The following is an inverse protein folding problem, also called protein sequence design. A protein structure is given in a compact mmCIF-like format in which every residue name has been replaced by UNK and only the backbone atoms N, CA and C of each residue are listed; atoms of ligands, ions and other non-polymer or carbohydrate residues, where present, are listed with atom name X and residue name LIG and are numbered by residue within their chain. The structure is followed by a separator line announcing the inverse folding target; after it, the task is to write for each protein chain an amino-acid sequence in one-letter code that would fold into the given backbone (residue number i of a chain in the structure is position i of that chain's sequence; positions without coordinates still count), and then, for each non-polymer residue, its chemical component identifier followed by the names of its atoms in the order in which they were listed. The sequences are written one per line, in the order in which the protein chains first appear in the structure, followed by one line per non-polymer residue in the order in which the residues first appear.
data_IF_482541012352
#
_entry.id   IF_482541012352
#
_cell.length_a   1.000
_cell.length_b   1.000
_cell.length_c   1.000
_cell.angle_alpha   90.00
_cell.angle_beta   90.00
_cell.angle_gamma   90.00
#
_symmetry.space_group_name_H-M   'P 1'
#
loop_
_entity.id
_entity.type
_entity.pdbx_description
1 polymer ?
#
# COMPACT_ATOMS: atom_id res chain seq x y z
N UNK A 1 -18.64 -23.20 70.77
CA UNK A 1 -17.73 -22.19 70.82
C UNK A 1 -17.51 -21.75 69.73
N UNK A 2 -17.82 -20.90 69.25
CA UNK A 2 -17.15 -19.95 68.12
C UNK A 2 -15.31 -19.93 68.04
N UNK A 3 -15.00 -19.75 66.67
CA UNK A 3 -15.16 -19.10 65.45
C UNK A 3 -14.47 -19.08 63.95
N UNK A 4 -14.86 -18.67 62.78
CA UNK A 4 -13.99 -17.62 62.21
C UNK A 4 -14.23 -17.78 61.19
N UNK A 5 -15.23 -16.90 60.23
CA UNK A 5 -15.08 -15.98 59.26
C UNK A 5 -14.18 -16.36 58.13
N UNK A 6 -14.47 -15.68 56.54
CA UNK A 6 -14.78 -14.27 56.43
C UNK A 6 -16.10 -14.58 54.79
N UNK A 7 -16.91 -13.24 54.90
CA UNK A 7 -17.58 -13.44 53.32
C UNK A 7 -16.53 -12.46 52.29
N UNK A 8 -16.65 -12.78 51.54
CA UNK A 8 -16.15 -12.08 50.26
C UNK A 8 -16.87 -11.91 49.76
N UNK A 9 -17.59 -10.51 48.75
CA UNK A 9 -18.50 -10.18 48.27
C UNK A 9 -18.04 -10.45 46.48
N UNK A 10 -18.95 -11.07 46.25
CA UNK A 10 -18.97 -11.14 44.41
C UNK A 10 -19.39 -10.24 43.56
N UNK A 11 -18.47 -8.75 43.08
CA UNK A 11 -18.57 -8.02 42.65
C UNK A 11 -18.78 -8.20 41.08
N UNK A 12 -19.73 -8.74 40.23
CA UNK A 12 -19.82 -8.57 39.12
C UNK A 12 -20.05 -7.04 38.32
N UNK A 13 -18.67 -6.79 37.57
CA UNK A 13 -18.59 -5.73 36.86
C UNK A 13 -19.19 -6.00 35.40
N UNK A 14 -20.50 -5.60 35.28
CA UNK A 14 -20.94 -5.26 33.77
C UNK A 14 -19.88 -4.36 32.88
N UNK A 15 -19.56 -4.45 32.48
CA UNK A 15 -18.42 -3.56 31.97
C UNK A 15 -19.51 -3.07 30.53
N UNK A 16 -20.67 -2.40 30.68
CA UNK A 16 -21.19 -1.53 29.87
C UNK A 16 -20.28 -0.73 28.66
N UNK A 17 -20.27 -1.25 27.48
CA UNK A 17 -19.46 -0.66 26.45
C UNK A 17 -20.37 0.54 25.96
N UNK A 18 -20.32 1.85 26.67
CA UNK A 18 -20.96 2.62 25.98
C UNK A 18 -19.78 2.89 24.90
N UNK A 19 -20.48 2.68 23.92
CA UNK A 19 -19.83 3.48 22.43
C UNK A 19 -19.97 5.02 22.94
N UNK A 20 -18.69 5.71 22.98
CA UNK A 20 -19.02 7.07 22.90
C UNK A 20 -19.07 7.23 21.64
N UNK A 21 -20.19 8.07 20.87
CA UNK A 21 -20.53 8.58 20.06
C UNK A 21 -19.56 9.25 18.98
N UNK A 22 -18.74 8.74 17.90
CA UNK A 22 -17.72 9.74 17.34
C UNK A 22 -18.00 11.38 17.36
N UNK A 23 -17.39 11.64 17.58
CA UNK A 23 -17.53 13.20 18.25
C UNK A 23 -17.94 14.15 16.74
N UNK A 24 -19.09 14.52 16.20
CA UNK A 24 -19.47 14.96 15.17
C UNK A 24 -18.64 16.45 14.38
N UNK A 25 -18.11 16.43 13.90
CA UNK A 25 -16.98 17.41 12.91
C UNK A 25 -17.35 18.05 13.46
N UNK A 26 -16.59 19.05 14.38
CA UNK A 26 -16.00 20.58 14.57
C UNK A 26 -16.02 21.36 13.67
N UNK A 27 -16.06 22.94 13.58
CA UNK A 27 -15.58 24.03 12.56
C UNK A 27 -13.87 24.19 13.60
N UNK A 28 -13.71 23.24 14.35
CA UNK A 28 -11.67 23.64 14.93
C UNK A 28 -11.25 22.28 14.53
N UNK A 29 -11.61 21.42 13.85
CA UNK A 29 -10.97 20.38 13.50
C UNK A 29 -10.51 21.62 12.06
N UNK A 30 -9.54 22.26 12.12
CA UNK A 30 -8.27 23.20 11.20
C UNK A 30 -7.78 22.54 10.09
N UNK A 31 -8.33 22.23 9.18
CA UNK A 31 -7.52 22.59 8.08
C UNK A 31 -8.42 22.72 7.00
N UNK A 32 -9.72 24.21 7.36
CA UNK A 32 -10.22 24.15 6.40
C UNK A 32 -11.01 25.45 6.56
N UNK A 33 -10.15 26.27 6.62
CA UNK A 33 -10.58 27.80 6.69
C UNK A 33 -9.07 28.58 5.87
N UNK A 34 -8.52 28.05 5.01
CA UNK A 34 -7.68 29.37 4.04
C UNK A 34 -8.37 28.73 2.72
N UNK A 35 -8.84 29.94 1.72
CA UNK A 35 -9.07 30.49 0.65
C UNK A 35 -8.36 29.39 -0.16
N UNK A 36 -7.12 28.81 -0.45
CA UNK A 36 -6.12 28.66 -0.62
C UNK A 36 -7.21 26.86 -1.00
N UNK A 37 -7.54 26.30 0.01
CA UNK A 37 -8.11 24.51 -0.13
C UNK A 37 -9.51 24.33 -0.68
N UNK A 38 -10.10 25.59 -1.11
CA UNK A 38 -11.27 25.86 -1.77
C UNK A 38 -11.15 25.82 -3.25
N UNK A 39 -9.62 25.40 -3.77
CA UNK A 39 -9.63 25.24 -5.21
C UNK A 39 -8.85 23.68 -5.75
N UNK A 40 -9.13 23.53 -4.90
CA UNK A 40 -8.28 21.49 -5.22
C UNK A 40 -9.45 20.76 -5.81
N UNK A 41 -8.95 20.02 -6.89
CA UNK A 41 -9.92 19.26 -7.73
C UNK A 41 -10.19 18.08 -7.10
N UNK A 42 -10.04 17.53 -5.78
CA UNK A 42 -10.88 16.43 -5.00
C UNK A 42 -11.11 16.86 -3.29
N UNK A 43 -12.18 16.44 -3.25
CA UNK A 43 -12.32 16.45 -1.92
C UNK A 43 -12.45 15.48 -0.69
N UNK A 44 -11.15 15.30 -0.24
CA UNK A 44 -10.61 14.05 0.69
C UNK A 44 -11.83 14.20 1.83
N UNK A 45 -12.25 15.54 1.95
CA UNK A 45 -12.89 15.57 3.36
C UNK A 45 -14.29 14.57 3.22
N UNK A 46 -15.12 14.65 2.35
CA UNK A 46 -16.74 14.45 1.90
C UNK A 46 -16.66 13.32 0.92
N UNK A 47 -15.26 13.44 0.51
CA UNK A 47 -15.29 11.67 -0.77
C UNK A 47 -14.46 10.66 -0.44
N UNK A 48 -15.23 9.77 -0.59
CA UNK A 48 -14.30 8.01 -0.56
C UNK A 48 -13.34 7.65 -1.13
N UNK A 49 -12.16 7.24 -0.93
CA UNK A 49 -11.11 7.20 -2.44
C UNK A 49 -12.02 5.43 -2.41
N UNK A 50 -12.19 4.46 -3.29
CA UNK A 50 -12.28 3.39 -3.54
C UNK A 50 -11.57 2.86 -4.23
N UNK A 51 -10.09 2.24 -4.28
CA UNK A 51 -9.27 2.01 -5.25
C UNK A 51 -8.39 1.00 -4.94
N UNK A 52 -7.91 0.83 -6.22
CA UNK A 52 -6.35 -0.09 -6.30
C UNK A 52 -5.15 0.20 -6.66
N UNK A 53 -4.60 -0.74 -6.59
CA UNK A 53 -3.32 -0.40 -6.81
C UNK A 53 -2.69 -1.07 -8.16
N UNK A 54 -1.83 -0.58 -8.67
CA UNK A 54 -1.53 -0.88 -10.37
C UNK A 54 -0.12 -1.78 -10.26
N UNK A 55 0.00 -2.71 -9.35
CA UNK A 55 1.02 -3.14 -8.58
C UNK A 55 1.72 -3.95 -10.16
N UNK A 56 3.12 -4.49 -9.56
CA UNK A 56 3.79 -5.20 -10.91
C UNK A 56 3.85 -4.79 -12.03
N UNK A 57 3.53 -3.38 -12.48
CA UNK A 57 3.56 -2.96 -13.38
C UNK A 57 5.26 -2.35 -14.12
N UNK A 58 5.12 -1.27 -13.47
CA UNK A 58 6.79 -0.79 -13.80
C UNK A 58 7.66 -0.36 -12.65
N UNK A 59 6.85 -1.60 -11.85
CA UNK A 59 8.01 -2.59 -10.55
C UNK A 59 7.79 -3.69 -10.77
N UNK A 60 8.51 -4.61 -11.24
CA UNK A 60 8.48 -6.01 -10.77
C UNK A 60 8.74 -6.41 -9.54
N UNK A 61 7.60 -7.21 -8.90
CA UNK A 61 7.25 -8.01 -7.80
C UNK A 61 7.20 -9.49 -8.03
N UNK A 62 8.41 -10.39 -7.27
CA UNK A 62 8.35 -11.68 -8.11
C UNK A 62 7.08 -12.37 -7.99
N UNK A 63 6.05 -12.05 -6.39
CA UNK A 63 4.85 -12.86 -6.21
C UNK A 63 3.82 -12.28 -7.31
N UNK A 64 4.15 -11.48 -7.86
CA UNK A 64 2.98 -10.89 -8.24
C UNK A 64 2.69 -11.45 -10.03
N UNK A 65 4.24 -11.01 -10.08
CA UNK A 65 4.38 -11.70 -12.25
C UNK A 65 5.85 -12.88 -11.62
N UNK A 66 5.33 -14.05 -11.48
CA UNK A 66 6.41 -15.33 -11.49
C UNK A 66 6.40 -15.36 -12.58
N UNK A 67 6.11 -15.50 -13.35
CA UNK A 67 6.27 -16.23 -14.93
C UNK A 67 7.68 -15.74 -15.30
N UNK A 68 7.62 -14.41 -15.02
CA UNK A 68 9.01 -13.63 -15.38
C UNK A 68 10.03 -13.93 -14.86
N UNK A 69 10.31 -14.01 -13.83
CA UNK A 69 11.42 -14.80 -12.86
C UNK A 69 11.44 -16.34 -13.07
N UNK A 70 10.65 -17.07 -12.88
CA UNK A 70 10.46 -18.72 -13.36
C UNK A 70 11.18 -19.14 -14.59
N UNK A 71 11.75 -17.88 -15.65
CA UNK A 71 12.81 -18.31 -16.64
C UNK A 71 13.81 -18.42 -16.41
N UNK A 72 14.08 -18.30 -15.25
CA UNK A 72 15.77 -18.64 -14.47
C UNK A 72 15.75 -19.65 -13.62
N UNK A 73 14.66 -20.35 -13.31
CA UNK A 73 14.72 -21.92 -12.62
C UNK A 73 15.65 -22.78 -13.61
N UNK A 74 16.54 -22.91 -13.21
CA UNK A 74 17.11 -24.52 -13.75
C UNK A 74 16.92 -25.64 -12.91
N UNK A 75 16.63 -25.84 -12.06
CA UNK A 75 15.86 -26.49 -11.00
C UNK A 75 15.10 -27.04 -10.50
N UNK A 76 14.15 -27.67 -10.60
CA UNK A 76 12.98 -27.88 -10.26
C UNK A 76 12.18 -27.82 -8.61
N UNK A 77 13.03 -28.07 -7.99
CA UNK A 77 12.69 -27.23 -6.58
C UNK A 77 13.66 -26.29 -5.78
N UNK A 78 14.54 -25.82 -6.72
CA UNK A 78 15.38 -24.66 -6.11
C UNK A 78 15.17 -23.52 -6.65
N UNK A 79 14.86 -22.21 -5.83
CA UNK A 79 15.31 -20.86 -6.15
C UNK A 79 16.56 -20.32 -6.10
N UNK A 80 17.52 -21.42 -6.33
CA UNK A 80 19.08 -21.02 -7.11
C UNK A 80 19.19 -20.07 -8.00
N UNK A 81 19.57 -19.22 -8.48
CA UNK A 81 20.15 -18.69 -9.48
C UNK A 81 19.16 -17.72 -9.76
N UNK A 82 17.54 -17.28 -9.07
CA UNK A 82 16.40 -16.68 -9.73
C UNK A 82 16.62 -15.41 -8.88
N UNK A 83 16.34 -14.16 -9.49
CA UNK A 83 16.62 -12.82 -9.20
C UNK A 83 15.64 -13.05 -8.20
N UNK A 84 15.92 -11.77 -7.16
CA UNK A 84 15.31 -11.51 -6.04
C UNK A 84 14.77 -10.22 -6.31
N UNK A 85 15.01 -9.48 -7.29
CA UNK A 85 14.05 -8.02 -7.25
C UNK A 85 14.18 -7.84 -8.68
N UNK A 86 13.90 -6.42 -9.22
CA UNK A 86 14.41 -5.68 -10.32
C UNK A 86 15.28 -5.92 -11.06
N UNK A 87 16.51 -5.16 -9.71
CA UNK A 87 17.87 -4.75 -10.15
C UNK A 87 18.61 -5.88 -10.46
N UNK A 88 18.04 -7.24 -9.86
CA UNK A 88 18.98 -8.25 -10.40
C UNK A 88 18.51 -8.95 -11.58
N UNK A 89 17.43 -9.11 -11.43
CA UNK A 89 16.47 -9.75 -12.58
C UNK A 89 17.10 -8.91 -14.59
N UNK A 90 17.37 -7.41 -14.34
CA UNK A 90 17.86 -6.51 -15.58
C UNK A 90 19.08 -6.97 -15.59
N UNK A 91 19.85 -7.51 -14.36
CA UNK A 91 21.94 -7.34 -14.48
C UNK A 91 21.75 -8.56 -15.20
N UNK A 92 21.26 -9.72 -14.63
CA UNK A 92 21.25 -11.02 -15.00
C UNK A 92 20.67 -11.18 -16.49
N UNK A 93 19.66 -10.30 -16.99
CA UNK A 93 19.47 -10.89 -18.74
C UNK A 93 20.33 -9.89 -19.36
N UNK A 94 21.26 -8.55 -18.76
CA UNK A 94 21.42 -7.73 -19.54
C UNK A 94 20.46 -6.46 -19.95
N UNK A 95 21.02 -5.28 -20.77
CA UNK A 95 20.26 -4.23 -21.28
C UNK A 95 19.27 -4.98 -22.75
N UNK A 96 19.51 -5.55 -23.58
CA UNK A 96 18.72 -5.76 -24.90
C UNK A 96 17.59 -6.93 -24.17
N UNK A 97 17.81 -8.03 -23.65
CA UNK A 97 17.04 -8.95 -23.27
C UNK A 97 16.10 -8.33 -22.08
N UNK A 98 16.36 -7.49 -20.74
CA UNK A 98 15.65 -7.19 -19.99
C UNK A 98 14.55 -6.42 -20.54
N UNK A 99 15.21 -4.87 -21.92
CA UNK A 99 14.47 -4.27 -22.28
C UNK A 99 13.39 -5.02 -23.23
N UNK A 100 13.47 -5.90 -24.05
CA UNK A 100 12.75 -6.27 -24.73
C UNK A 100 11.39 -7.25 -24.07
N UNK A 101 12.09 -7.86 -22.83
CA UNK A 101 10.82 -8.44 -21.58
C UNK A 101 10.14 -7.80 -21.19
N UNK A 102 10.68 -6.41 -20.67
CA UNK A 102 10.02 -5.35 -20.15
C UNK A 102 8.77 -4.56 -20.59
N UNK A 103 9.34 -4.35 -22.02
CA UNK A 103 8.77 -2.97 -22.66
C UNK A 103 7.29 -4.49 -23.50
N UNK A 104 7.69 -5.99 -24.12
CA UNK A 104 6.11 -6.66 -23.79
C UNK A 104 5.26 -7.05 -22.60
N UNK A 105 6.17 -6.96 -21.34
CA UNK A 105 5.63 -6.43 -20.31
C UNK A 105 4.47 -5.63 -20.06
N UNK A 106 5.08 -4.18 -20.26
CA UNK A 106 4.65 -3.01 -19.62
C UNK A 106 3.33 -2.83 -20.68
N UNK A 107 3.26 -3.44 -22.24
CA UNK A 107 2.56 -3.01 -23.22
C UNK A 107 0.98 -4.05 -23.18
N UNK A 108 1.16 -5.20 -22.24
CA UNK A 108 0.29 -6.19 -21.58
C UNK A 108 -0.18 -6.26 -20.47
N UNK A 109 1.15 -6.03 -19.62
CA UNK A 109 0.12 -6.30 -18.37
C UNK A 109 -0.73 -5.35 -17.78
N UNK A 110 -0.83 -3.77 -18.30
CA UNK A 110 -1.92 -2.98 -18.02
C UNK A 110 -2.75 -2.56 -19.48
N UNK A 111 -3.67 -2.10 -19.98
CA UNK A 111 -4.28 -1.57 -20.97
C UNK A 111 -5.38 -0.95 -20.52
N UNK A 112 -6.20 0.34 -21.63
CA UNK A 112 -7.39 0.70 -21.30
C UNK A 112 -8.14 -0.31 -20.70
N UNK A 113 -9.10 -1.45 -21.37
CA UNK A 113 -9.65 -2.29 -21.03
C UNK A 113 -9.60 -2.73 -19.50
N UNK A 114 -8.59 -2.28 -18.64
CA UNK A 114 -8.07 -3.16 -17.14
C UNK A 114 -9.22 -1.63 -16.38
N UNK A 115 -8.87 -0.29 -17.07
CA UNK A 115 -8.88 0.82 -16.19
C UNK A 115 -10.83 1.12 -16.76
N UNK A 116 -11.13 0.50 -17.77
CA UNK A 116 -12.93 -0.01 -17.85
C UNK A 116 -13.13 -0.76 -16.86
N UNK A 117 -12.78 -1.69 -16.46
CA UNK A 117 -13.23 -2.62 -15.58
C UNK A 117 -13.12 -2.26 -14.11
N UNK A 118 -12.10 -1.67 -13.54
CA UNK A 118 -12.30 -0.84 -12.64
C UNK A 118 -13.12 0.08 -12.32
N UNK A 119 -13.67 0.73 -13.05
CA UNK A 119 -14.65 1.81 -13.51
C UNK A 119 -15.93 0.98 -13.21
N UNK A 120 -16.09 0.28 -14.42
CA UNK A 120 -17.24 -0.60 -14.02
C UNK A 120 -17.57 -1.94 -13.30
N UNK A 121 -16.70 -1.85 -12.25
CA UNK A 121 -16.31 -2.47 -10.37
C UNK A 121 -17.24 -1.40 -10.10
N UNK A 122 -17.20 -0.18 -10.20
CA UNK A 122 -17.87 0.70 -9.02
C UNK A 122 -16.72 1.73 -8.06
N UNK A 123 -15.59 1.16 -8.77
CA UNK A 123 -13.99 1.90 -8.37
C UNK A 123 -13.87 3.47 -8.49
N UNK A 124 -13.49 4.27 -7.91
CA UNK A 124 -13.01 5.66 -8.31
C UNK A 124 -11.89 6.27 -8.67
N UNK A 125 -10.83 5.08 -8.27
CA UNK A 125 -9.26 5.53 -7.37
C UNK A 125 -8.41 4.55 -8.42
N UNK A 126 -7.25 4.84 -9.11
CA UNK A 126 -6.16 4.38 -8.88
C UNK A 126 -4.79 4.92 -8.21
N UNK A 127 -3.88 3.63 -7.83
CA UNK A 127 -2.47 3.92 -6.81
C UNK A 127 -1.38 3.50 -8.00
N UNK A 128 -0.65 4.15 -8.58
CA UNK A 128 0.12 3.76 -9.53
C UNK A 128 2.01 4.06 -8.99
N UNK A 129 2.24 2.54 -8.53
CA UNK A 129 3.70 2.46 -8.51
C UNK A 129 4.63 2.54 -9.78
N UNK A 130 5.66 3.63 -9.57
CA UNK A 130 6.95 3.31 -10.07
C UNK A 130 8.24 3.46 -9.68
N UNK A 131 9.25 2.96 -10.48
CA UNK A 131 10.55 3.19 -9.29
C UNK A 131 11.62 4.27 -10.04
N UNK A 132 12.15 4.85 -9.51
CA UNK A 132 12.99 6.18 -9.87
C UNK A 132 13.67 6.18 -10.81
N UNK A 133 14.20 4.83 -11.43
CA UNK A 133 15.02 4.73 -12.80
C UNK A 133 14.29 4.32 -14.18
N UNK A 134 12.87 4.99 -14.07
CA UNK A 134 12.25 5.01 -15.16
C UNK A 134 12.29 7.02 -15.52
N UNK A 135 13.14 7.51 -14.50
CA UNK A 135 13.22 8.87 -14.97
C UNK A 135 14.66 8.97 -15.09
N UNK A 136 15.60 8.81 -13.41
CA UNK A 136 16.88 9.15 -14.06
C UNK A 136 17.26 7.68 -12.95
N UNK A 137 18.89 7.07 -13.83
CA UNK A 137 19.41 6.18 -13.03
C UNK A 137 20.52 6.11 -12.63
N UNK A 138 21.21 6.00 -11.34
CA UNK A 138 22.75 5.70 -11.23
C UNK A 138 23.64 5.09 -12.59
N UNK A 139 24.99 5.85 -12.10
CA UNK A 139 25.69 4.65 -13.18
C UNK A 139 25.79 3.28 -13.41
N UNK A 140 25.94 3.18 -11.88
CA UNK A 140 25.81 1.81 -11.67
C UNK A 140 24.29 0.90 -11.76
N UNK A 141 23.71 1.48 -12.56
CA UNK A 141 22.54 0.61 -12.42
C UNK A 141 21.77 -0.21 -13.61
N UNK A 142 21.74 -1.47 -13.57
CA UNK A 142 21.60 -2.09 -14.17
C UNK A 142 20.03 -2.37 -15.09
N UNK A 143 18.82 -1.64 -14.40
CA UNK A 143 17.60 -1.08 -14.49
C UNK A 143 17.42 -0.61 -16.26
N UNK A 144 16.77 -1.39 -16.62
CA UNK A 144 16.41 -0.50 -17.78
C UNK A 144 15.67 0.90 -18.50
N UNK A 145 15.68 1.96 -18.56
CA UNK A 145 14.66 3.28 -18.32
C UNK A 145 14.72 3.12 -20.37
N UNK A 146 13.16 2.52 -19.96
CA UNK A 146 12.58 2.73 -21.54
C UNK A 146 10.79 2.82 -21.66
N UNK A 147 10.02 2.57 -21.79
CA UNK A 147 8.62 3.49 -22.04
C UNK A 147 7.87 3.56 -20.85
N UNK A 148 8.07 3.53 -19.36
CA UNK A 148 7.24 3.43 -18.20
C UNK A 148 6.90 4.37 -18.03
N UNK A 149 7.49 5.96 -18.65
CA UNK A 149 6.28 7.26 -18.51
C UNK A 149 5.45 7.11 -19.22
N UNK A 150 6.07 6.74 -20.40
CA UNK A 150 4.67 6.56 -21.46
C UNK A 150 3.73 5.82 -21.54
N UNK A 151 3.75 4.98 -20.32
CA UNK A 151 2.64 3.83 -20.30
C UNK A 151 1.83 4.53 -19.08
N UNK A 152 3.31 5.16 -18.13
CA UNK A 152 2.29 5.98 -17.01
C UNK A 152 1.35 7.09 -17.42
N UNK A 153 2.17 7.40 -18.43
CA UNK A 153 1.16 9.02 -19.13
C UNK A 153 -0.07 8.76 -19.69
N UNK A 154 0.01 7.31 -20.81
CA UNK A 154 -1.62 6.92 -21.30
C UNK A 154 -2.42 5.98 -20.37
N UNK A 155 -1.63 5.51 -18.73
CA UNK A 155 -2.55 5.40 -17.49
C UNK A 155 -3.56 6.03 -16.75
N UNK A 156 -2.85 7.55 -16.72
CA UNK A 156 -3.66 8.46 -16.21
C UNK A 156 -4.63 9.16 -16.85
N UNK A 157 -4.25 9.00 -18.37
CA UNK A 157 -5.55 9.42 -19.95
C UNK A 157 -6.59 8.36 -19.74
N UNK A 158 -6.17 7.09 -19.45
CA UNK A 158 -7.44 5.78 -19.66
C UNK A 158 -7.82 5.94 -17.92
N UNK A 159 -7.46 6.57 -17.13
CA UNK A 159 -7.70 7.23 -15.67
C UNK A 159 -8.84 8.07 -16.06
N UNK A 160 -8.45 8.83 -16.61
CA UNK A 160 -9.40 10.44 -16.98
C UNK A 160 -10.72 10.03 -18.09
N UNK A 161 -10.19 8.96 -19.06
CA UNK A 161 -11.53 8.64 -20.19
C UNK A 161 -12.38 7.54 -19.10
N UNK A 162 -11.99 7.13 -18.15
CA UNK A 162 -12.67 5.76 -17.67
C UNK A 162 -13.38 7.07 -15.92
N UNK A 163 -13.21 7.89 -15.94
CA UNK A 163 -13.55 9.42 -14.94
C UNK A 163 -12.96 8.26 -13.67
N UNK A 164 -11.62 7.85 -13.54
CA UNK A 164 -10.76 7.13 -12.08
C UNK A 164 -9.83 8.37 -12.09
N UNK A 165 -9.90 8.78 -10.63
CA UNK A 165 -8.52 9.50 -10.17
C UNK A 165 -7.31 8.27 -9.98
N UNK A 166 -6.53 9.19 -10.06
CA UNK A 166 -4.33 8.74 -9.73
C UNK A 166 -4.37 9.32 -8.50
N UNK A 167 -3.05 8.20 -8.01
CA UNK A 167 -1.89 8.56 -7.48
C UNK A 167 -0.53 8.16 -8.23
N UNK A 168 0.82 8.97 -8.41
CA UNK A 168 1.08 8.35 -8.87
C UNK A 168 2.67 8.56 -7.76
N UNK A 169 3.12 7.15 -7.14
CA UNK A 169 3.51 7.18 -6.36
C UNK A 169 5.26 6.74 -6.89
N UNK A 170 6.45 7.26 -6.10
CA UNK A 170 7.62 7.19 -6.07
C UNK A 170 7.92 5.64 -5.66
N UNK A 171 7.82 4.63 -5.96
CA UNK A 171 8.03 3.58 -4.81
C UNK A 171 8.82 2.83 -4.88
N UNK A 172 10.05 3.04 -5.59
CA UNK A 172 10.91 2.79 -5.23
C UNK A 172 12.63 4.01 -5.30
N UNK A 173 13.17 4.05 -4.15
CA UNK A 173 14.27 4.91 -4.55
C UNK A 173 15.44 4.56 -4.62
N UNK A 174 16.74 5.41 -5.42
CA UNK A 174 18.12 4.88 -5.25
C UNK A 174 18.47 4.39 -3.86
N UNK A 175 19.59 3.30 -4.31
CA UNK A 175 19.90 2.83 -3.02
C UNK A 175 18.75 1.97 -1.88
N UNK A 176 17.25 1.85 -2.54
CA UNK A 176 16.53 1.59 -2.02
C UNK A 176 16.39 2.17 -0.42
N UNK A 177 14.60 2.47 0.29
CA UNK A 177 14.75 2.94 1.05
C UNK A 177 13.99 2.04 2.52
N UNK A 178 13.62 0.78 1.93
CA UNK A 178 13.03 -0.27 2.81
C UNK A 178 13.55 -1.60 2.85
N UNK A 179 14.96 -2.05 1.72
CA UNK A 179 15.58 -3.52 1.62
C UNK A 179 14.31 -4.82 1.29
N UNK A 180 13.23 -3.58 0.72
CA UNK A 180 12.09 -4.36 0.02
C UNK A 180 12.21 -4.99 -1.54
N UNK A 181 12.12 -6.22 -2.06
CA UNK A 181 12.05 -6.71 -2.92
C UNK A 181 11.08 -5.20 -4.05
N UNK A 182 10.18 -5.26 -3.68
CA UNK A 182 9.06 -4.01 -4.22
C UNK A 182 10.16 -2.66 -4.30
N UNK A 183 10.57 -2.65 -3.59
CA UNK A 183 11.31 -1.25 -3.71
C UNK A 183 12.44 -1.29 -5.32
N UNK A 184 12.10 -2.35 -6.08
CA UNK A 184 13.64 -2.53 -6.92
C UNK A 184 14.55 -3.48 -6.42
N UNK A 185 15.25 -3.13 -5.46
CA UNK A 185 16.56 -3.40 -4.56
C UNK A 185 16.28 -4.04 -3.42
N UNK A 186 16.64 -5.46 -2.98
CA UNK A 186 16.11 -6.36 -2.11
C UNK A 186 17.49 -6.09 -1.04
N UNK A 187 17.29 -6.08 0.31
CA UNK A 187 18.15 -6.21 1.23
C UNK A 187 19.52 -4.93 1.50
N UNK A 188 18.83 -3.83 0.54
CA UNK A 188 19.89 -2.92 0.49
C UNK A 188 18.83 -1.20 1.49
N UNK A 189 19.80 -0.78 2.10
CA UNK A 189 19.06 0.67 2.99
C UNK A 189 19.69 2.22 2.81
N UNK A 190 20.32 2.27 1.48
CA UNK A 190 21.02 3.34 1.52
C UNK A 190 20.62 4.62 0.81
N UNK A 191 19.03 4.45 0.94
CA UNK A 191 17.98 5.85 0.27
C UNK A 191 19.18 7.53 1.02
N UNK A 192 18.99 7.17 1.89
CA UNK A 192 19.35 8.31 2.54
C UNK A 192 21.10 9.09 2.54
N UNK A 193 21.77 8.35 1.78
CA UNK A 193 23.19 8.35 1.28
C UNK A 193 23.06 9.35 0.23
N UNK A 194 24.48 10.77 0.58
CA UNK A 194 24.17 11.71 -0.50
C UNK A 194 23.66 11.41 -1.59
N UNK A 195 24.41 10.46 -2.45
CA UNK A 195 24.11 10.29 -4.04
C UNK A 195 22.71 9.83 -4.41
N UNK A 196 22.33 9.49 -3.48
CA UNK A 196 21.46 7.98 -4.00
C UNK A 196 19.68 9.22 -3.73
N UNK A 197 20.31 10.05 -2.15
CA UNK A 197 19.10 11.15 -2.19
C UNK A 197 19.36 12.27 -3.00
N UNK A 198 20.15 12.80 -3.93
CA UNK A 198 20.48 13.62 -5.03
C UNK A 198 19.53 12.96 -6.40
N UNK A 199 19.73 11.36 -6.66
CA UNK A 199 19.07 11.34 -7.42
C UNK A 199 17.37 10.84 -7.20
N UNK A 200 17.46 10.37 -6.41
CA UNK A 200 15.98 10.56 -5.57
C UNK A 200 15.19 11.81 -5.44
N UNK A 201 15.54 12.84 -5.04
CA UNK A 201 15.45 14.33 -5.18
C UNK A 201 14.78 14.72 -6.55
N UNK A 202 15.78 15.02 -7.21
CA UNK A 202 15.67 15.05 -8.67
C UNK A 202 14.57 14.24 -9.51
N UNK A 203 14.47 13.05 -9.77
CA UNK A 203 13.09 12.69 -9.80
C UNK A 203 12.37 12.64 -9.13
N UNK A 204 11.84 13.06 -8.30
CA UNK A 204 10.46 13.55 -7.49
C UNK A 204 10.27 14.71 -7.53
N UNK A 205 11.53 15.74 -7.57
CA UNK A 205 11.00 16.94 -8.49
C UNK A 205 10.14 17.08 -9.72
N UNK A 206 10.92 16.19 -10.56
CA UNK A 206 10.72 15.60 -12.30
C UNK A 206 9.26 15.60 -12.17
N UNK A 207 8.65 14.55 -11.30
CA UNK A 207 7.00 13.92 -10.85
C UNK A 207 6.36 15.23 -10.40
N UNK A 208 6.81 15.83 -9.40
CA UNK A 208 6.04 17.02 -9.48
C UNK A 208 5.51 18.14 -10.37
N UNK A 209 6.74 18.37 -11.04
CA UNK A 209 6.89 19.09 -11.90
C UNK A 209 5.32 18.73 -12.78
N UNK A 210 6.02 17.37 -13.54
CA UNK A 210 4.93 17.35 -14.72
C UNK A 210 3.73 16.69 -14.12
N UNK A 211 3.65 16.28 -13.41
CA UNK A 211 2.28 15.55 -12.88
C UNK A 211 1.23 16.78 -12.15
N UNK A 212 2.06 17.93 -11.32
CA UNK A 212 1.18 19.12 -11.19
C UNK A 212 0.80 20.42 -12.11
N UNK A 213 0.89 19.82 -13.28
CA UNK A 213 0.71 20.88 -14.20
C UNK A 213 -0.76 20.85 -14.46
N UNK A 214 -1.66 21.76 -14.87
CA UNK A 214 -2.92 21.98 -14.97
C UNK A 214 -3.94 20.85 -16.06
N UNK A 215 -3.11 20.67 -16.42
CA UNK A 215 -3.48 19.42 -17.75
C UNK A 215 -3.73 18.41 -17.04
N UNK A 216 -2.83 18.00 -15.25
CA UNK A 216 -3.37 16.56 -14.71
C UNK A 216 -4.31 17.01 -13.47
N UNK A 217 -4.04 17.69 -13.03
CA UNK A 217 -4.91 18.52 -11.53
C UNK A 217 -6.02 17.55 -11.69
N UNK A 218 -6.93 17.57 -12.94
CA UNK A 218 -8.48 17.05 -12.91
C UNK A 218 -8.28 15.63 -12.28
N UNK A 219 -7.37 14.88 -13.10
CA UNK A 219 -6.88 13.00 -12.66
C UNK A 219 -5.71 13.10 -11.54
N UNK A 220 -4.80 13.54 -11.75
CA UNK A 220 -4.13 13.29 -10.33
C UNK A 220 -4.08 14.08 -9.55
N UNK A 221 -4.58 13.32 -8.45
CA UNK A 221 -5.17 13.90 -6.95
C UNK A 221 -4.38 13.93 -6.00
N UNK A 222 -3.13 13.25 -6.19
CA UNK A 222 -1.87 13.42 -5.13
C UNK A 222 -0.79 12.57 -5.80
N UNK A 223 0.77 13.03 -5.05
CA UNK A 223 1.89 12.31 -5.62
C UNK A 223 2.35 11.95 -4.27
N UNK A 224 2.68 11.24 -4.43
CA UNK A 224 3.64 10.00 -3.02
C UNK A 224 4.53 10.54 -3.12
N UNK A 225 5.64 10.75 -2.49
CA UNK A 225 6.34 11.46 -2.32
C UNK A 225 7.61 10.23 -2.15
N UNK A 226 7.46 8.95 -1.68
CA UNK A 226 8.20 7.39 -1.44
C UNK A 226 7.40 6.93 -0.56
N UNK A 227 7.51 5.48 -1.66
CA UNK A 227 6.53 4.63 -1.24
C UNK A 227 7.50 3.65 0.16
N UNK A 228 6.74 3.11 1.48
CA UNK A 228 7.24 2.49 2.42
C UNK A 228 8.83 2.83 3.17
N UNK A 229 9.10 3.79 3.32
CA UNK A 229 10.29 4.08 4.27
C UNK A 229 10.33 3.62 5.17
N UNK A 230 11.38 2.78 5.58
CA UNK A 230 11.55 1.74 6.85
C UNK A 230 12.07 2.33 7.89
N UNK A 231 10.99 3.27 8.03
CA UNK A 231 11.63 4.15 9.24
C UNK A 231 12.32 3.90 10.93
N UNK A 232 12.21 2.50 11.21
CA UNK A 232 13.07 2.02 11.90
C UNK A 232 14.37 1.80 11.88
N UNK A 233 15.04 1.62 10.30
CA UNK A 233 16.17 1.59 10.49
C UNK A 233 16.87 3.08 9.63
N UNK A 234 16.08 3.82 9.27
CA UNK A 234 16.26 5.03 8.98
C UNK A 234 16.58 6.24 9.34
N UNK A 235 17.57 6.94 9.11
CA UNK A 235 17.23 8.61 10.41
C UNK A 235 15.63 9.29 9.50
N UNK A 236 15.04 9.41 10.87
CA UNK A 236 13.57 9.79 10.44
C UNK A 236 13.83 11.36 10.50
N UNK A 237 14.97 12.12 10.95
CA UNK A 237 14.76 14.05 10.57
C UNK A 237 15.18 13.64 8.93
N UNK A 238 16.27 13.30 8.67
CA UNK A 238 16.90 13.00 7.31
C UNK A 238 15.22 12.72 6.44
N UNK A 239 14.13 11.69 6.66
CA UNK A 239 13.13 11.90 5.97
C UNK A 239 11.84 12.71 5.94
N UNK A 240 12.23 13.41 7.14
CA UNK A 240 11.07 14.80 7.75
C UNK A 240 11.87 15.46 6.64
N UNK A 241 13.09 15.71 6.46
CA UNK A 241 13.84 17.20 5.64
C UNK A 241 13.52 16.52 3.85
N UNK A 242 13.76 15.55 3.84
CA UNK A 242 12.82 14.51 2.40
C UNK A 242 11.91 15.21 1.63
N UNK A 243 10.88 14.82 3.27
CA UNK A 243 9.66 15.52 2.76
C UNK A 243 9.32 17.02 3.02
N UNK A 244 9.78 17.82 3.63
CA UNK A 244 9.42 19.60 3.75
C UNK A 244 10.40 20.00 2.15
N UNK A 245 11.41 19.42 2.08
CA UNK A 245 12.12 20.35 0.70
C UNK A 245 11.28 19.68 -0.43
N UNK A 246 10.37 18.32 -0.42
CA UNK A 246 9.26 18.15 -1.73
C UNK A 246 8.04 19.14 -1.34
N UNK A 247 7.86 18.88 -0.78
CA UNK A 247 6.26 19.93 0.01
C UNK A 247 7.05 21.76 -0.64
N UNK A 248 7.81 22.14 -0.04
CA UNK A 248 8.70 23.46 -0.66
C UNK A 248 8.86 23.96 -2.25
N UNK A 249 9.46 22.71 -2.34
CA UNK A 249 9.35 22.87 -3.81
C UNK A 249 7.87 22.38 -4.60
N UNK A 250 7.11 22.53 -4.15
CA UNK A 250 5.98 21.91 -5.03
C UNK A 250 4.89 23.22 -4.54
N UNK A 251 5.15 24.26 -3.38
CA UNK A 251 3.99 24.87 -3.28
C UNK A 251 5.19 26.10 -3.65
N UNK A 252 6.14 26.52 -3.82
CA UNK A 252 7.14 27.98 -3.33
C UNK A 252 7.63 28.12 -4.33
N UNK A 253 8.57 26.69 -5.36
CA UNK A 253 9.03 26.88 -7.05
C UNK A 253 7.52 26.79 -7.65
N UNK A 254 7.46 25.91 -7.79
CA UNK A 254 6.12 25.68 -8.49
C UNK A 254 4.58 25.97 -8.51
N UNK A 255 4.48 26.73 -7.38
CA UNK A 255 3.33 27.36 -7.06
C UNK A 255 2.04 26.45 -7.26
N UNK A 256 2.21 25.21 -7.13
CA UNK A 256 1.02 24.27 -7.07
C UNK A 256 0.17 23.85 -5.94
N UNK A 257 -1.14 23.68 -6.47
CA UNK A 257 -1.92 23.30 -5.39
C UNK A 257 -1.91 21.58 -4.90
N UNK A 258 -1.06 20.91 -6.45
CA UNK A 258 -1.40 19.21 -6.13
C UNK A 258 -1.34 19.08 -4.66
N UNK A 259 -1.18 17.91 -4.47
CA UNK A 259 -1.72 16.87 -2.90
C UNK A 259 -0.52 16.08 -2.74
N UNK A 260 0.53 16.02 -1.87
CA UNK A 260 1.75 15.42 -1.84
C UNK A 260 0.77 14.67 -0.54
N UNK A 261 1.39 13.16 -1.17
CA UNK A 261 1.18 12.14 0.12
C UNK A 261 2.00 11.57 0.47
N UNK A 262 2.49 11.55 1.75
CA UNK A 262 3.44 10.93 2.54
C UNK A 262 2.84 9.09 3.42
N UNK A 263 4.01 8.96 2.81
CA UNK A 263 3.47 6.95 3.75
C UNK A 263 4.32 7.21 5.01
N UNK A 264 3.57 6.43 6.18
CA UNK A 264 3.88 6.62 7.45
C UNK A 264 4.89 6.33 8.12
N UNK A 265 5.87 5.67 7.47
CA UNK A 265 6.83 5.04 7.77
C UNK A 265 6.89 3.95 8.44
N UNK A 266 6.16 3.43 8.64
CA UNK A 266 5.51 2.59 10.11
C UNK A 266 5.59 3.02 11.08
N UNK A 267 5.53 3.85 10.96
CA UNK A 267 5.39 4.38 12.84
C UNK A 267 3.78 4.53 13.41
N UNK A 268 3.81 4.47 14.15
CA UNK A 268 2.52 4.60 15.23
C UNK A 268 1.90 6.23 14.78
N UNK A 269 0.46 5.67 14.92
CA UNK A 269 -0.58 6.82 14.61
C UNK A 269 -0.36 7.79 15.68
N UNK A 270 -0.52 8.94 15.08
CA UNK A 270 -0.90 10.12 15.71
C UNK A 270 1.13 10.38 15.37
N UNK A 271 2.14 10.14 14.65
CA UNK A 271 3.50 10.41 14.56
C UNK A 271 3.54 11.55 13.72
N UNK A 272 3.29 11.56 12.36
CA UNK A 272 2.88 12.69 12.16
C UNK A 272 2.29 14.41 12.26
N UNK A 273 1.31 13.88 13.12
CA UNK A 273 -0.01 15.30 13.64
C UNK A 273 0.92 16.75 13.93
N UNK A 274 2.38 16.74 13.79
CA UNK A 274 3.43 17.83 14.35
C UNK A 274 4.07 18.45 12.37
N UNK A 275 3.73 17.50 11.58
CA UNK A 275 4.61 17.83 10.80
C UNK A 275 3.89 18.10 9.57
N UNK A 276 4.34 19.25 7.94
CA UNK A 276 3.48 18.91 7.45
C UNK A 276 2.37 20.04 7.84
N UNK A 277 1.60 20.15 8.77
CA UNK A 277 0.60 20.71 9.37
C UNK A 277 0.13 22.43 9.16
N UNK A 278 -1.45 22.73 9.54
CA UNK A 278 -1.27 24.28 9.55
C UNK A 278 -0.37 25.02 10.82
N UNK A 279 -0.24 24.15 12.05
CA UNK A 279 0.51 24.73 13.10
C UNK A 279 2.03 24.58 12.37
N UNK A 280 1.98 23.78 11.20
CA UNK A 280 3.50 23.95 10.90
C UNK A 280 3.85 24.58 9.62
N UNK A 281 3.91 25.89 9.67
CA UNK A 281 4.71 26.47 9.20
C UNK A 281 3.64 27.24 8.06
N UNK A 282 2.40 26.88 8.21
CA UNK A 282 0.99 27.00 7.25
C UNK A 282 0.86 25.66 6.29
N UNK A 283 1.27 25.01 6.38
CA UNK A 283 1.42 23.74 5.40
C UNK A 283 0.37 22.65 5.49
N UNK A 284 -0.39 22.69 4.57
CA UNK A 284 -1.51 22.38 3.53
C UNK A 284 -1.69 21.35 2.53
N UNK A 285 -2.39 20.28 2.33
CA UNK A 285 -2.60 19.63 1.11
C UNK A 285 -1.68 18.50 1.43
N UNK A 286 -1.69 17.37 2.86
CA UNK A 286 -0.98 16.26 2.70
C UNK A 286 -2.15 15.66 3.00
N UNK A 287 -1.52 14.15 2.58
CA UNK A 287 -2.34 13.15 2.76
C UNK A 287 -1.75 12.27 3.54
N UNK A 288 -1.69 11.74 4.38
CA UNK A 288 -0.91 10.35 5.42
C UNK A 288 -1.41 9.24 4.85
N UNK A 289 -0.84 8.24 3.83
CA UNK A 289 -0.78 6.80 3.51
C UNK A 289 -0.55 6.21 4.68
N UNK A 290 -1.49 5.35 5.13
CA UNK A 290 -1.01 3.78 5.86
C UNK A 290 -1.05 2.73 4.95
N UNK A 291 -0.34 1.84 5.46
CA UNK A 291 -0.46 0.61 4.76
C UNK A 291 -1.01 -0.33 6.05
N UNK A 292 -1.88 -1.56 5.70
CA UNK A 292 -2.58 -2.78 6.89
C UNK A 292 -2.16 -3.79 6.58
N UNK A 293 -2.08 -4.49 7.38
CA UNK A 293 -1.50 -6.30 6.96
C UNK A 293 -1.67 -6.96 8.26
N UNK A 294 -1.83 -8.16 8.03
CA UNK A 294 -1.65 -8.87 9.62
C UNK A 294 -0.94 -10.24 9.09
N UNK A 295 0.19 -10.03 8.33
CA UNK A 295 0.82 -11.22 7.18
C UNK A 295 2.08 -11.85 7.48
N UNK A 296 3.07 -10.60 8.23
CA UNK A 296 3.81 -10.31 7.90
C UNK A 296 5.16 -10.70 8.84
N UNK A 297 4.16 -11.17 10.11
CA UNK A 297 4.43 -11.64 11.15
C UNK A 297 4.62 -13.04 12.31
N UNK A 298 4.83 -13.59 12.54
CA UNK A 298 4.51 -14.95 13.62
C UNK A 298 3.40 -14.63 14.31
N UNK A 299 3.63 -13.47 14.97
CA UNK A 299 2.44 -12.94 16.13
C UNK A 299 0.84 -12.73 15.30
N UNK A 300 1.24 -12.01 14.27
CA UNK A 300 0.06 -11.38 13.71
C UNK A 300 -0.86 -12.73 12.90
N UNK A 301 0.11 -13.26 12.35
CA UNK A 301 -0.38 -14.66 11.73
C UNK A 301 -1.79 -15.64 12.60
N UNK A 302 -1.01 -15.78 13.77
CA UNK A 302 -1.58 -16.59 14.82
C UNK A 302 -2.35 -16.15 15.75
N UNK A 303 -3.09 -14.67 15.19
CA UNK A 303 -4.37 -14.01 15.78
C UNK A 303 -5.42 -15.15 15.71
N UNK A 304 -6.20 -14.94 16.98
CA UNK A 304 -7.47 -15.73 16.75
C UNK A 304 -8.44 -14.88 15.46
N UNK A 305 -9.32 -15.40 14.84
CA UNK A 305 -10.05 -14.63 13.82
C UNK A 305 -11.06 -13.76 14.25
N UNK A 306 -11.25 -13.65 15.41
CA UNK A 306 -11.77 -12.56 16.17
C UNK A 306 -11.08 -11.10 16.50
N UNK A 307 -10.04 -11.83 16.91
CA UNK A 307 -8.89 -10.50 16.83
C UNK A 307 -8.33 -10.10 15.57
N UNK A 308 -8.22 -10.98 15.11
CA UNK A 308 -8.03 -9.78 13.08
C UNK A 308 -9.06 -9.28 12.99
N UNK A 309 -10.27 -9.40 13.05
CA UNK A 309 -11.42 -8.54 13.11
C UNK A 309 -11.35 -7.11 14.00
N UNK A 310 -10.96 -7.63 15.23
CA UNK A 310 -11.00 -6.23 15.97
C UNK A 310 -9.41 -5.24 15.83
N UNK A 311 -8.54 -5.88 15.30
CA UNK A 311 -7.37 -5.15 15.06
C UNK A 311 -7.80 -4.36 13.25
N UNK A 312 -8.17 -4.88 12.51
CA UNK A 312 -9.26 -4.18 11.12
C UNK A 312 -10.20 -2.97 11.67
N UNK A 313 -10.87 -3.22 12.79
CA UNK A 313 -11.75 -2.16 13.34
C UNK A 313 -10.99 -1.05 14.22
N UNK A 314 -9.91 -1.32 15.01
CA UNK A 314 -9.25 -0.63 15.29
C UNK A 314 -8.45 0.49 14.49
N UNK A 315 -7.93 0.11 13.13
CA UNK A 315 -7.02 0.96 12.74
C UNK A 315 -8.29 1.93 11.75
N UNK A 316 -9.66 1.82 11.62
CA UNK A 316 -10.09 2.92 10.81
C UNK A 316 -10.38 3.84 11.97
N UNK A 317 -10.56 3.22 13.66
CA UNK A 317 -10.63 4.35 14.60
C UNK A 317 -9.92 5.02 14.76
N UNK A 318 -8.46 4.49 14.81
CA UNK A 318 -7.21 5.03 15.19
C UNK A 318 -7.12 6.35 13.96
N UNK A 319 -7.39 6.30 13.05
CA UNK A 319 -7.10 7.74 12.30
C UNK A 319 -7.80 8.67 12.16
N UNK A 320 -9.05 8.69 12.96
CA UNK A 320 -10.36 10.00 13.32
C UNK A 320 -9.78 10.91 13.57
N UNK A 321 -8.90 10.88 15.11
CA UNK A 321 -8.10 12.04 15.35
C UNK A 321 -6.97 12.61 14.84
N UNK A 322 -6.33 11.61 13.90
CA UNK A 322 -5.21 11.42 13.55
C UNK A 322 -4.96 13.62 12.53
N UNK A 323 -4.35 14.22 12.61
CA UNK A 323 -3.80 16.22 12.08
C UNK A 323 -4.01 15.50 10.40
N UNK A 324 -3.51 14.93 9.80
CA UNK A 324 -3.38 14.81 8.41
C UNK A 324 -5.08 14.22 8.17
N UNK A 325 -5.23 14.30 6.46
CA UNK A 325 -6.07 13.59 5.98
C UNK A 325 -5.58 11.80 5.80
N UNK A 326 -6.25 11.12 5.92
CA UNK A 326 -5.62 9.77 5.63
C UNK A 326 -6.63 8.75 4.44
N UNK A 327 -5.77 8.13 3.87
CA UNK A 327 -6.36 6.59 3.31
C UNK A 327 -5.20 5.44 3.56
N UNK A 328 -5.68 4.51 3.60
CA UNK A 328 -5.47 3.05 3.55
C UNK A 328 -4.61 2.43 2.17
N UNK A 329 -3.74 2.90 2.16
CA UNK A 329 -2.97 3.34 0.56
C UNK A 329 -2.39 1.84 -0.11
N UNK A 330 -2.79 1.39 0.98
CA UNK A 330 -2.19 -0.75 0.76
C UNK A 330 -3.21 -1.47 1.53
N UNK A 331 -3.50 -2.45 1.55
CA UNK A 331 -4.01 -3.66 2.45
C UNK A 331 -4.51 -4.79 1.62
N UNK A 332 -4.86 -5.69 1.96
CA UNK A 332 -5.29 -6.63 1.00
C UNK A 332 -6.49 -8.01 1.70
N UNK A 333 -6.70 -9.13 0.92
CA UNK A 333 -7.69 -9.98 1.48
C UNK A 333 -6.99 -11.20 2.27
N UNK A 334 -5.50 -11.36 2.30
CA UNK A 334 -4.71 -11.95 2.87
C UNK A 334 -4.89 -12.55 4.43
N UNK A 335 -5.29 -13.51 4.61
CA UNK A 335 -5.03 -14.26 6.07
C UNK A 335 -3.62 -14.89 6.57
N UNK A 336 -2.71 -14.99 5.38
CA UNK A 336 -1.67 -16.27 5.31
C UNK A 336 -0.85 -15.01 4.71
N UNK A 337 0.80 -15.51 4.88
CA UNK A 337 1.59 -15.45 4.03
C UNK A 337 2.29 -16.33 2.71
N UNK A 338 0.71 -17.03 2.49
CA UNK A 338 2.06 -18.28 1.92
C UNK A 338 1.36 -18.09 0.58
N UNK A 339 1.31 -16.83 -0.17
CA UNK A 339 1.84 -16.64 -1.85
C UNK A 339 2.93 -16.79 -2.24
N UNK A 340 3.25 -17.68 -3.18
CA UNK A 340 4.92 -17.86 -3.42
C UNK A 340 5.46 -16.46 -3.58
N UNK A 341 6.80 -16.68 -3.33
CA UNK A 341 7.75 -15.41 -2.96
C UNK A 341 7.20 -13.84 -2.14
N UNK A 342 5.98 -14.11 -1.67
CA UNK A 342 4.93 -12.50 -1.16
C UNK A 342 6.40 -12.20 -0.04
N UNK A 343 7.56 -13.03 0.37
CA UNK A 343 8.32 -13.08 1.42
C UNK A 343 9.36 -12.33 0.66
N UNK A 344 9.36 -12.59 -0.64
CA UNK A 344 10.53 -12.52 -1.61
C UNK A 344 11.27 -13.98 -2.03
N UNK A 345 11.73 -13.95 -3.31
CA UNK A 345 12.17 -14.86 -3.52
C UNK A 345 13.20 -15.80 -2.88
N UNK A 346 13.38 -16.76 -2.60
CA UNK A 346 14.22 -18.19 -2.06
C UNK A 346 13.87 -18.10 -0.39
N UNK A 347 12.85 -17.30 0.00
CA UNK A 347 11.94 -17.39 1.74
C UNK A 347 10.71 -18.10 1.67
N UNK A 348 10.28 -18.91 2.12
CA UNK A 348 9.61 -19.88 2.61
C UNK A 348 8.09 -18.65 3.06
N UNK A 349 6.87 -19.44 4.01
CA UNK A 349 5.95 -19.26 4.13
C UNK A 349 6.12 -18.65 5.93
N UNK A 350 5.56 -17.82 6.56
CA UNK A 350 5.65 -17.72 7.95
C UNK A 350 4.57 -18.77 8.60
N UNK A 351 3.10 -19.29 7.76
CA UNK A 351 2.09 -19.87 7.97
C UNK A 351 2.48 -21.11 8.06
N UNK A 352 3.12 -21.61 7.10
CA UNK A 352 3.67 -23.35 7.45
C UNK A 352 5.03 -23.34 7.68
N UNK A 353 5.62 -22.48 8.83
CA UNK A 353 6.75 -22.82 9.36
C UNK A 353 7.93 -23.08 8.33
N UNK A 354 7.93 -22.89 7.00
CA UNK A 354 9.02 -22.68 5.53
C UNK A 354 9.68 -21.65 5.74
N UNK A 355 9.47 -20.30 6.43
CA UNK A 355 10.35 -18.76 6.33
C UNK A 355 11.51 -19.08 7.55
N UNK A 356 12.28 -18.96 6.68
CA UNK A 356 13.80 -18.42 7.48
C UNK A 356 14.37 -17.15 6.79
N UNK A 357 15.10 -16.25 7.57
CA UNK A 357 15.74 -15.24 7.37
C UNK A 357 16.79 -14.93 8.23
N UNK A 358 18.24 -15.76 8.13
CA UNK A 358 18.94 -15.12 9.31
C UNK A 358 18.87 -15.78 10.38
N UNK A 359 18.68 -14.98 12.00
CA UNK A 359 18.54 -15.78 12.78
C UNK A 359 16.40 -15.26 12.88
N UNK A 360 16.08 -14.62 12.25
CA UNK A 360 14.33 -14.87 12.08
C UNK A 360 13.81 -16.14 11.59
N UNK A 361 12.81 -16.72 12.52
CA UNK A 361 12.63 -17.96 11.89
C UNK A 361 11.09 -17.78 11.99
N UNK A 362 10.24 -19.18 11.26
CA UNK A 362 8.81 -19.27 11.63
C UNK A 362 8.35 -20.58 12.54
N UNK A 363 7.24 -20.80 12.98
CA UNK A 363 6.78 -22.18 13.39
C UNK A 363 5.38 -22.60 12.92
N UNK A 364 5.35 -23.66 11.97
CA UNK A 364 3.66 -23.92 11.56
C UNK A 364 2.85 -23.66 12.22
N UNK A 365 1.87 -23.02 11.74
CA UNK A 365 0.05 -23.07 11.84
C UNK A 365 -1.17 -22.99 11.21
N UNK A 366 -0.61 -23.61 9.94
CA UNK A 366 -1.36 -24.03 8.82
C UNK A 366 -0.48 -24.59 7.46
N UNK A 367 -0.84 -25.25 6.63
CA UNK A 367 -0.74 -25.44 5.46
C UNK A 367 -0.88 -24.27 4.19
N UNK A 368 0.12 -24.02 3.45
CA UNK A 368 -0.04 -23.54 2.33
C UNK A 368 -0.12 -24.46 0.51
N UNK A 369 -0.74 -25.33 1.02
CA UNK A 369 -0.50 -26.11 0.16
C UNK A 369 -1.96 -25.79 -0.49
N UNK A 370 -2.33 -25.95 -2.13
CA UNK A 370 -3.59 -25.37 -2.75
C UNK A 370 -3.73 -23.95 -2.14
N UNK A 371 -2.66 -23.07 -1.98
CA UNK A 371 -3.51 -21.46 -1.70
C UNK A 371 -4.14 -20.73 -2.11
N UNK A 372 -3.64 -21.05 -3.77
CA UNK A 372 -4.44 -19.97 -5.07
C UNK A 372 -5.46 -20.78 -5.30
N UNK A 373 -5.76 -22.27 -4.92
CA UNK A 373 -6.95 -22.63 -5.41
C UNK A 373 -7.86 -22.73 -4.69
N UNK A 374 -9.12 -22.13 -5.05
CA UNK A 374 -10.61 -21.53 -4.36
C UNK A 374 -11.18 -22.83 -4.48
N UNK A 375 -10.99 -23.99 -5.16
CA UNK A 375 -11.67 -25.15 -4.89
C UNK A 375 -11.58 -26.28 -3.68
N UNK A 376 -10.39 -25.93 -3.59
CA UNK A 376 -9.72 -26.04 -2.34
C UNK A 376 -9.76 -25.61 -0.37
N UNK A 377 -10.28 -24.43 -1.05
CA UNK A 377 -11.12 -22.99 0.03
C UNK A 377 -12.23 -24.24 0.36
N UNK A 378 -11.80 -24.14 2.13
CA UNK A 378 -12.63 -24.45 2.91
C UNK A 378 -13.90 -23.12 3.23
N UNK A 379 -15.12 -23.73 3.48
CA UNK A 379 -16.20 -22.83 3.74
C UNK A 379 -16.05 -21.60 4.58
N UNK A 380 -15.23 -22.33 5.50
CA UNK A 380 -15.20 -21.27 6.43
C UNK A 380 -14.09 -19.93 6.10
N UNK A 381 -12.86 -20.65 5.01
CA UNK A 381 -11.97 -20.08 5.08
C UNK A 381 -12.57 -18.96 4.01
N UNK A 382 -13.13 -18.80 3.02
CA UNK A 382 -14.14 -18.23 2.15
C UNK A 382 -14.71 -16.81 3.19
N UNK A 383 -15.52 -17.67 4.28
CA UNK A 383 -16.49 -16.83 4.91
C UNK A 383 -15.87 -15.66 5.80
N UNK A 384 -14.30 -16.37 6.58
CA UNK A 384 -13.19 -15.81 6.70
C UNK A 384 -12.71 -14.68 6.35
N UNK A 385 -12.18 -14.94 5.17
CA UNK A 385 -11.90 -13.74 3.93
C UNK A 385 -12.87 -13.14 3.95
N UNK A 386 -14.18 -13.20 3.56
CA UNK A 386 -15.06 -12.33 3.48
C UNK A 386 -14.96 -11.40 4.30
N UNK A 387 -15.52 -11.82 5.64
CA UNK A 387 -15.95 -11.13 6.75
C UNK A 387 -14.35 -10.25 6.87
N UNK A 388 -13.31 -10.51 7.11
CA UNK A 388 -12.09 -9.63 7.06
C UNK A 388 -12.41 -8.39 5.67
N UNK A 389 -12.62 -9.06 4.56
CA UNK A 389 -12.30 -7.62 3.70
C UNK A 389 -13.63 -6.67 4.13
N UNK A 390 -14.70 -7.26 4.03
CA UNK A 390 -16.12 -6.15 4.64
C UNK A 390 -15.63 -5.37 6.05
N UNK A 391 -14.32 -6.08 7.30
CA UNK A 391 -14.60 -5.12 8.19
C UNK A 391 -13.68 -4.07 8.02
N UNK A 392 -12.68 -4.49 6.96
CA UNK A 392 -11.47 -3.52 6.28
C UNK A 392 -12.23 -2.50 5.80
N UNK A 393 -13.16 -2.72 4.71
CA UNK A 393 -13.86 -2.02 3.88
C UNK A 393 -14.63 -0.89 4.99
N UNK A 394 -14.91 -1.78 5.97
CA UNK A 394 -16.09 -0.54 6.90
C UNK A 394 -14.91 0.70 7.78
N UNK A 395 -13.86 -0.33 8.05
CA UNK A 395 -12.92 0.78 9.16
C UNK A 395 -12.03 1.66 8.15
N UNK A 396 -11.92 1.97 6.79
CA UNK A 396 -11.02 2.57 6.17
C UNK A 396 -12.08 3.75 5.67
N UNK A 397 -13.23 3.56 5.08
CA UNK A 397 -14.03 4.19 4.67
C UNK A 397 -14.78 4.98 5.91
N UNK A 398 -14.62 5.06 7.18
CA UNK A 398 -14.54 5.46 8.13
C UNK A 398 -13.94 7.36 8.30
N UNK A 399 -12.61 7.22 6.95
CA UNK A 399 -12.03 8.61 6.96
C UNK A 399 -12.28 8.26 5.03
N UNK A 400 -10.84 8.54 4.55
CA UNK A 400 -11.00 9.04 3.25
C UNK A 400 -10.81 7.75 2.22
N UNK A 401 -10.88 6.41 2.75
CA UNK A 401 -11.18 5.49 1.97
C UNK A 401 -9.88 4.68 1.71
N UNK A 402 -10.16 3.65 0.91
CA UNK A 402 -8.99 2.16 0.44
C UNK A 402 -8.58 2.40 -0.64
N UNK A 403 -7.44 1.66 -0.98
CA UNK A 403 -6.93 1.24 -2.22
C UNK A 403 -6.09 -0.51 -2.16
N UNK A 404 -6.97 -0.98 -2.19
CA UNK A 404 -6.45 -2.54 -2.36
C UNK A 404 -5.10 -2.77 -2.58
N UNK A 405 -3.90 -3.67 -2.36
CA UNK A 405 -3.05 -4.36 -3.23
C UNK A 405 -3.30 -6.21 -3.41
N UNK A 406 -3.51 -6.08 -4.60
CA UNK A 406 -3.72 -5.31 -5.59
C UNK A 406 -4.32 -5.36 -6.95
N UNK A 407 -4.82 -4.75 -7.87
CA UNK A 407 -5.66 -5.06 -9.27
C UNK A 407 -5.96 -6.65 -9.48
N UNK A 408 -4.45 -6.91 -9.74
CA UNK A 408 -4.66 -8.16 -10.09
C UNK A 408 -3.00 -8.81 -10.06
N UNK A 409 -2.63 -10.00 -10.32
CA UNK A 409 -1.46 -11.07 -9.73
C UNK A 409 -1.71 -11.96 -11.36
N UNK A 410 -0.41 -12.58 -11.52
CA UNK A 410 -0.94 -14.18 -12.48
C UNK A 410 -1.21 -15.09 -11.83
N UNK A 411 -1.26 -15.18 -10.34
CA UNK A 411 -2.19 -16.60 -10.12
C UNK A 411 -2.18 -16.43 -8.37
N UNK A 412 -2.01 -15.41 -7.63
CA UNK A 412 -2.15 -15.38 -6.21
C UNK A 412 -4.29 -15.19 -6.14
N UNK A 413 -4.59 -15.18 -5.43
CA UNK A 413 -6.02 -15.47 -5.19
C UNK A 413 -6.17 -14.10 -4.13
N UNK A 414 -5.44 -14.32 -2.69
CA UNK A 414 -5.39 -13.15 -1.19
C UNK A 414 -5.65 -11.61 -2.03
N UNK A 415 -4.18 -11.33 -3.06
CA UNK A 415 -4.07 -10.55 -3.52
C UNK A 415 -3.87 -9.93 -4.46
N UNK A 416 -5.62 -10.56 -4.69
CA UNK A 416 -5.90 -10.32 -6.54
C UNK A 416 -7.49 -9.97 -6.64
N UNK A 417 -7.94 -8.48 -6.56
CA UNK A 417 -9.16 -7.88 -6.46
C UNK A 417 -9.91 -8.87 -7.36
N UNK A 418 -9.37 -8.69 -8.65
CA UNK A 418 -10.57 -9.31 -9.83
C UNK A 418 -10.87 -10.67 -9.42
N UNK A 419 -9.90 -11.57 -8.27
CA UNK A 419 -10.16 -13.15 -8.59
C UNK A 419 -11.08 -13.16 -7.04
N UNK A 420 -10.54 -12.07 -6.41
CA UNK A 420 -11.62 -11.93 -4.99
C UNK A 420 -13.12 -11.90 -5.33
N UNK A 421 -13.14 -10.93 -6.21
CA UNK A 421 -14.44 -10.13 -6.69
C UNK A 421 -15.06 -11.15 -7.39
N UNK A 422 -14.48 -12.48 -8.95
CA UNK A 422 -15.23 -13.14 -9.03
C UNK A 422 -15.54 -14.31 -8.70
N UNK A 423 -15.20 -14.40 -7.51
CA UNK A 423 -14.85 -15.90 -6.34
C UNK A 423 -16.20 -15.43 -5.39
N UNK A 424 -16.58 -14.25 -5.38
CA UNK A 424 -17.50 -13.40 -4.04
C UNK A 424 -17.05 -12.86 -2.98
N UNK A 425 -15.68 -13.44 -3.00
CA UNK A 425 -14.79 -13.14 -1.43
C UNK A 425 -14.89 -11.45 -1.44
N UNK A 426 -14.84 -10.60 -2.33
CA UNK A 426 -14.99 -9.17 -2.60
C UNK A 426 -16.39 -8.93 -2.65
N UNK A 427 -16.84 -7.95 -1.78
CA UNK A 427 -18.22 -6.93 -2.04
C UNK A 427 -18.50 -6.48 -3.19
N UNK A 428 -19.47 -6.79 -4.56
CA UNK A 428 -19.67 -6.18 -5.44
C UNK A 428 -21.09 -6.01 -5.27
N UNK A 429 -22.02 -5.05 -5.92
CA UNK A 429 -21.28 -3.96 -5.93
C UNK A 429 -20.19 -3.54 -4.55
N UNK A 430 -19.28 -2.97 -4.26
CA UNK A 430 -18.23 -2.56 -3.05
C UNK A 430 -18.89 -2.48 -2.14
N UNK A 431 -20.28 -1.46 -2.00
CA UNK A 431 -21.09 -1.72 -0.75
C UNK A 431 -22.16 -2.60 -0.11
N UNK A 432 -21.64 -3.68 -0.96
CA UNK A 432 -22.68 -5.00 -0.54
C UNK A 432 -21.71 -5.49 1.15
N UNK A 433 -22.62 -5.89 2.10
CA UNK A 433 -22.12 -6.31 2.80
C UNK A 433 -22.90 -8.03 3.42
N UNK A 434 -22.66 -8.92 3.61
CA UNK A 434 -22.91 -9.68 4.51
C UNK A 434 -22.68 -10.04 5.35
N UNK A 435 -21.71 -9.42 6.18
CA UNK A 435 -21.34 -9.36 7.62
C UNK A 435 -21.49 -7.92 8.37
N UNK A 436 -22.65 -7.15 8.14
CA UNK A 436 -22.88 -6.18 8.69
C UNK A 436 -22.64 -5.62 9.63
N UNK A 437 -22.01 -3.73 9.82
CA UNK A 437 -21.55 -3.79 11.32
C UNK A 437 -20.75 -4.48 11.71
N UNK A 438 -19.70 -5.52 11.83
CA UNK A 438 -18.59 -5.81 12.60
C UNK A 438 -18.11 -4.88 13.52
N UNK A 439 -17.70 -3.56 13.19
CA UNK A 439 -17.01 -3.25 13.87
C UNK A 439 -18.01 -1.82 15.21
N UNK A 440 -19.13 -1.91 14.67
CA UNK A 440 -19.98 -1.08 15.70
C UNK A 440 -20.09 0.34 15.60
N UNK A 441 -19.43 0.64 14.06
CA UNK A 441 -19.67 2.40 14.04
C UNK A 441 -20.75 2.86 13.28
#
# INVERSE_FOLDING_TARGET
MLPIAWISSLCMAIATVVGQPVPPKSPHSVQFLHEQNKKRFYDYQNAVLRGVNIGGWFVLEPFITPSLFETFRTQENSDEGIPADEYHYTQALGQDVASSRLEQHWSSWFTEKDFANIADAGLNFVRIPIGYWAFQKLDSDPYVKGSQEYYLDQAIQWARNNNLKVWVDLHGAAGSQNGFDNSGLRDSYAFLEPSNLAVTTSVLQYLLQKYSQSEYLDTVIGIELINEPLGPVLDMDGLKQYYESAYNYLRNELGSDQIVVIHDAFQPYHYWDSTLTLSDNNAWGVVLDHHHYQVFSNGELQRSFDDKIAVACEWGSGTLTEAHWTVCGEWAAALTDCTKWLNGVGYGARYDGTFQKGSDTSSYIGSCQNNEDITSWSDERKTNTRKYVEAQLDAYELRSGWVIWTYKTENSLEWDLQRLMYNGLFPQPVTDRQFPNQCGF
#
